data_IF_444704646883
#
_entry.id   IF_444704646883
#
_cell.length_a   1.000
_cell.length_b   1.000
_cell.length_c   1.000
_cell.angle_alpha   90.00
_cell.angle_beta   90.00
_cell.angle_gamma   90.00
#
_symmetry.space_group_name_H-M   'P 1'
#
loop_
_entity.id
_entity.type
_entity.pdbx_description
1 polymer ?
#
# COMPACT_ATOMS: atom_id res chain seq x y z
N UNK A 1 -4.22 -6.33 0.97
CA UNK A 1 -5.43 -5.65 0.92
C UNK A 1 -7.02 -6.93 0.77
N UNK A 2 -8.53 -6.44 1.75
CA UNK A 2 -9.72 -7.15 0.53
C UNK A 2 -10.74 -6.15 0.69
N UNK A 3 -10.39 -6.29 -0.89
CA UNK A 3 -11.85 -5.56 -1.78
C UNK A 3 -13.39 -6.41 -0.95
N UNK A 4 -14.23 -5.41 -0.39
CA UNK A 4 -15.65 -5.51 -0.22
C UNK A 4 -16.30 -4.78 -0.46
N UNK A 5 -17.38 -5.01 -0.59
CA UNK A 5 -18.21 -4.25 -0.93
C UNK A 5 -19.70 -3.72 -0.11
N UNK A 6 -19.68 -2.62 0.44
CA UNK A 6 -20.77 -2.08 1.74
C UNK A 6 -21.81 -0.86 0.96
N UNK A 7 -22.88 -0.88 2.23
CA UNK A 7 -24.29 0.01 1.50
C UNK A 7 -23.75 1.69 1.48
N UNK A 8 -22.77 1.43 2.24
CA UNK A 8 -22.05 2.78 2.75
C UNK A 8 -21.47 3.60 1.68
N UNK A 9 -20.70 2.84 0.77
CA UNK A 9 -19.61 3.08 -0.32
C UNK A 9 -20.48 2.67 -1.50
N UNK A 10 -22.23 2.48 -1.69
CA UNK A 10 -23.10 2.27 -2.89
C UNK A 10 -22.51 0.83 -3.24
N UNK A 11 -21.74 0.09 -2.94
CA UNK A 11 -21.15 -1.21 -3.27
C UNK A 11 -20.19 -1.27 -4.12
N UNK A 12 -19.58 0.25 -3.97
CA UNK A 12 -18.31 0.40 -4.32
C UNK A 12 -16.79 -0.54 -3.62
N UNK A 13 -16.25 -1.52 -4.57
CA UNK A 13 -15.46 -1.82 -3.86
C UNK A 13 -14.39 -0.83 -3.28
N UNK A 14 -13.83 -1.32 -1.95
CA UNK A 14 -13.24 0.07 -1.08
C UNK A 14 -12.18 -1.12 -0.45
N UNK A 15 -11.28 -0.96 0.08
CA UNK A 15 -10.10 -1.30 1.02
C UNK A 15 -10.84 -1.15 2.43
N UNK A 16 -11.25 -2.60 2.94
CA UNK A 16 -11.65 -2.54 4.12
C UNK A 16 -10.20 -2.63 5.08
N UNK A 17 -9.97 -2.59 5.92
CA UNK A 17 -9.46 -2.68 7.19
C UNK A 17 -9.38 -4.35 7.53
N UNK A 18 -8.39 -4.81 7.73
CA UNK A 18 -8.08 -5.86 8.44
C UNK A 18 -8.44 -6.44 10.00
N UNK A 19 -8.78 -7.07 10.60
CA UNK A 19 -9.72 -6.99 12.21
C UNK A 19 -8.10 -7.02 12.64
N UNK A 20 -7.18 -7.60 12.31
CA UNK A 20 -5.97 -7.22 13.27
C UNK A 20 -5.07 -6.63 11.98
N UNK A 21 -5.52 -5.00 11.13
CA UNK A 21 -5.15 -3.78 11.47
C UNK A 21 -5.06 -3.13 11.00
N UNK A 22 -5.41 -2.67 13.12
CA UNK A 22 -5.43 -1.56 13.64
C UNK A 22 -4.45 -1.04 13.86
N UNK A 23 -3.47 -0.06 13.41
CA UNK A 23 -2.49 0.44 13.47
C UNK A 23 -1.94 0.93 15.00
N UNK A 24 -2.86 0.79 15.95
CA UNK A 24 -2.81 1.55 17.11
C UNK A 24 -2.93 0.21 18.47
N UNK A 25 -3.38 -0.70 18.09
CA UNK A 25 -2.98 -2.02 18.65
C UNK A 25 -1.75 -2.74 18.53
N UNK A 26 -0.66 -2.71 19.51
CA UNK A 26 0.56 -3.35 19.71
C UNK A 26 0.36 -4.81 19.93
N UNK A 27 -0.64 -5.44 19.43
CA UNK A 27 -0.89 -6.56 19.54
C UNK A 27 -0.79 -7.33 17.57
N UNK A 28 -1.33 -6.62 16.85
CA UNK A 28 -1.44 -6.74 15.49
C UNK A 28 0.65 -6.23 15.15
N UNK A 29 1.23 -6.24 15.71
CA UNK A 29 2.20 -6.00 14.99
C UNK A 29 3.05 -7.67 15.14
N UNK A 30 3.81 -8.00 13.63
CA UNK A 30 4.32 -8.66 13.42
C UNK A 30 6.01 -8.75 13.01
N UNK A 31 6.53 -9.27 13.62
CA UNK A 31 7.84 -9.69 14.13
C UNK A 31 8.81 -10.67 13.00
N UNK A 32 10.06 -10.83 12.58
CA UNK A 32 10.32 -11.90 12.36
C UNK A 32 11.03 -12.71 13.66
N UNK A 33 10.42 -14.31 13.47
CA UNK A 33 10.98 -15.23 14.61
C UNK A 33 12.10 -14.85 14.89
N UNK A 34 12.49 -15.40 16.43
CA UNK A 34 14.00 -15.08 16.68
C UNK A 34 14.98 -13.57 16.88
N UNK A 35 14.56 -12.65 15.64
CA UNK A 35 15.30 -11.49 15.80
C UNK A 35 14.47 -10.51 16.57
N UNK A 36 13.10 -10.24 16.50
CA UNK A 36 12.49 -9.17 17.44
C UNK A 36 12.28 -8.23 16.60
N UNK A 37 12.63 -8.10 15.44
CA UNK A 37 12.55 -6.93 14.44
C UNK A 37 11.23 -7.25 13.37
N UNK A 38 10.72 -6.20 12.97
CA UNK A 38 9.93 -5.78 11.98
C UNK A 38 10.38 -5.99 10.50
N UNK A 39 9.62 -6.91 9.21
CA UNK A 39 10.51 -7.32 8.08
C UNK A 39 10.31 -5.96 7.42
N UNK A 40 9.62 -5.21 7.44
CA UNK A 40 8.86 -3.73 7.19
C UNK A 40 8.95 -2.24 7.56
N UNK A 41 10.17 -2.47 8.91
CA UNK A 41 10.46 -1.08 9.69
C UNK A 41 8.67 -0.86 10.51
N UNK A 42 7.82 -1.50 10.54
CA UNK A 42 6.45 -0.88 11.10
C UNK A 42 6.70 -1.14 12.61
N UNK A 43 5.91 -0.12 13.03
CA UNK A 43 5.75 0.49 14.41
C UNK A 43 4.52 0.92 14.81
N UNK A 44 3.52 0.10 15.89
CA UNK A 44 2.64 0.23 16.63
C UNK A 44 2.62 1.15 17.38
N UNK A 45 0.74 1.66 17.50
CA UNK A 45 0.70 2.58 18.56
C UNK A 45 0.05 3.88 18.20
N UNK A 46 0.02 4.97 19.47
CA UNK A 46 -0.89 5.71 19.29
C UNK A 46 -1.19 6.97 18.02
N UNK A 47 0.21 6.84 17.69
CA UNK A 47 0.81 8.10 16.48
C UNK A 47 0.85 6.98 15.50
N UNK A 48 0.20 5.90 15.32
CA UNK A 48 0.70 5.02 13.81
C UNK A 48 -0.62 5.44 13.03
N UNK A 49 -0.06 5.20 11.34
CA UNK A 49 -1.40 5.30 10.69
C UNK A 49 -0.64 4.24 9.83
N UNK A 50 -1.73 3.88 8.66
CA UNK A 50 -1.50 3.43 7.53
C UNK A 50 -0.65 4.17 6.58
N UNK A 51 0.17 3.32 5.91
CA UNK A 51 1.22 3.68 4.61
C UNK A 51 1.26 2.84 3.46
N UNK A 52 1.25 3.52 2.84
CA UNK A 52 1.36 2.09 1.32
C UNK A 52 3.08 2.42 1.20
N UNK A 53 3.16 0.97 0.88
CA UNK A 53 5.13 0.77 0.89
C UNK A 53 5.40 -0.36 -0.01
N UNK A 54 6.41 -0.41 -0.24
CA UNK A 54 7.34 -1.60 -1.07
C UNK A 54 8.59 -1.87 -0.15
N UNK A 55 8.61 -1.45 1.04
CA UNK A 55 9.65 -1.80 2.16
C UNK A 55 9.90 -3.00 2.28
N UNK A 56 11.12 -3.45 2.09
CA UNK A 56 11.85 -4.79 2.83
C UNK A 56 12.94 -4.53 3.65
N UNK A 57 13.36 -5.27 4.66
CA UNK A 57 14.52 -4.88 5.58
C UNK A 57 15.69 -5.29 4.19
N UNK A 58 16.53 -4.59 4.53
CA UNK A 58 17.93 -5.17 3.42
C UNK A 58 18.44 -6.67 4.25
N UNK A 59 18.28 -6.95 5.76
CA UNK A 59 18.34 -8.18 6.17
C UNK A 59 17.05 -9.01 6.67
N UNK A 60 16.90 -9.96 5.63
CA UNK A 60 15.61 -10.70 6.34
C UNK A 60 15.84 -11.81 7.04
N UNK A 61 17.23 -11.98 7.00
CA UNK A 61 17.22 -13.67 8.07
C UNK A 61 16.92 -15.30 7.34
N UNK A 62 16.87 -15.08 5.77
CA UNK A 62 15.90 -15.82 5.67
C UNK A 62 15.01 -16.29 5.26
N UNK A 63 13.70 -15.44 5.97
CA UNK A 63 12.44 -15.02 5.78
C UNK A 63 12.05 -14.49 4.11
N UNK A 64 11.48 -14.43 4.21
CA UNK A 64 10.44 -13.91 2.67
C UNK A 64 9.09 -14.21 2.84
N UNK A 65 8.81 -12.73 2.72
CA UNK A 65 6.89 -12.10 3.14
C UNK A 65 6.53 -11.48 1.68
N UNK A 66 4.94 -11.82 1.24
CA UNK A 66 4.32 -10.88 -0.05
C UNK A 66 3.77 -10.68 -0.08
N UNK A 67 3.02 -10.12 -0.78
CA UNK A 67 1.41 -9.86 -0.64
C UNK A 67 0.82 -9.07 0.29
N UNK A 68 2.49 -8.36 1.24
CA UNK A 68 1.98 -6.68 1.79
C UNK A 68 2.72 -5.84 1.19
N UNK A 69 1.71 -4.59 1.10
CA UNK A 69 2.11 -3.29 0.49
C UNK A 69 1.81 -1.67 1.24
N UNK A 70 1.36 -2.12 2.63
CA UNK A 70 0.76 -1.39 3.41
C UNK A 70 1.39 -1.73 4.75
N UNK A 71 2.17 -0.66 5.74
CA UNK A 71 2.25 -1.02 7.20
C UNK A 71 2.14 0.05 7.37
N UNK A 72 2.24 0.00 9.04
CA UNK A 72 1.58 0.93 10.00
C UNK A 72 2.82 1.70 10.60
N UNK A 73 2.98 2.97 10.34
CA UNK A 73 4.31 3.70 11.08
C UNK A 73 3.84 4.89 11.76
N UNK A 74 4.52 5.32 13.06
CA UNK A 74 4.35 6.34 13.60
C UNK A 74 4.62 7.69 12.65
N UNK A 75 3.08 8.65 12.74
CA UNK A 75 3.34 10.02 12.21
C UNK A 75 3.64 10.79 12.49
N UNK A 76 4.15 12.12 12.82
CA UNK A 76 3.70 13.42 13.14
C UNK A 76 3.60 14.16 12.46
N UNK A 77 3.18 15.77 12.48
CA UNK A 77 2.84 17.08 11.91
C UNK A 77 3.28 17.95 12.27
N UNK A 78 3.69 18.47 10.91
CA UNK A 78 4.46 19.99 11.15
C UNK A 78 3.77 20.92 10.55
N UNK A 79 3.07 21.93 10.85
CA UNK A 79 2.57 23.34 9.80
C UNK A 79 3.01 24.48 9.88
N UNK A 80 3.78 24.60 8.50
CA UNK A 80 4.28 26.18 8.36
C UNK A 80 3.66 27.03 8.78
N UNK A 81 3.41 27.87 9.60
CA UNK A 81 2.94 29.07 10.35
C UNK A 81 2.65 30.19 9.01
N UNK A 82 3.39 30.29 8.15
CA UNK A 82 3.50 31.59 7.06
C UNK A 82 2.61 30.62 6.13
N UNK A 83 3.07 29.66 5.74
CA UNK A 83 2.38 29.22 4.52
C UNK A 83 1.21 28.23 4.46
N UNK A 84 1.29 27.79 5.89
CA UNK A 84 0.31 26.85 6.30
C UNK A 84 0.09 25.75 5.47
N UNK A 85 1.39 25.12 4.69
CA UNK A 85 1.75 23.93 3.90
C UNK A 85 2.01 22.93 5.19
N UNK A 86 1.03 21.66 5.39
CA UNK A 86 2.10 20.67 6.51
C UNK A 86 3.31 19.91 5.95
N UNK A 87 3.94 18.98 7.08
CA UNK A 87 4.90 18.16 6.60
C UNK A 87 4.27 17.34 7.40
N UNK A 88 4.42 15.66 6.96
CA UNK A 88 3.77 14.76 7.32
C UNK A 88 5.94 13.87 8.09
N UNK A 89 6.01 13.59 9.09
CA UNK A 89 6.88 12.32 9.49
C UNK A 89 6.46 11.42 9.54
N UNK A 90 7.53 10.43 9.07
CA UNK A 90 6.78 9.29 8.86
C UNK A 90 8.08 8.14 9.61
N UNK A 91 8.21 7.85 10.90
CA UNK A 91 9.54 6.59 11.41
C UNK A 91 8.98 5.51 11.20
N UNK A 92 9.95 4.76 11.14
CA UNK A 92 10.48 3.24 10.70
C UNK A 92 11.98 2.59 11.60
N UNK A 93 11.52 1.40 11.87
CA UNK A 93 12.04 0.75 12.96
C UNK A 93 13.11 0.14 12.39
N UNK A 94 14.91 0.63 12.45
CA UNK A 94 15.64 -0.05 11.61
C UNK A 94 16.13 -1.37 12.27
N UNK A 95 15.90 -1.40 13.59
CA UNK A 95 16.74 -2.25 14.61
C UNK A 95 15.63 -2.42 15.77
N UNK A 96 16.15 -3.27 16.54
CA UNK A 96 15.76 -3.08 17.96
C UNK A 96 16.29 -1.75 18.63
N UNK A 97 15.34 -0.86 19.09
CA UNK A 97 15.49 0.77 19.96
C UNK A 97 16.18 1.63 18.81
N UNK A 98 16.72 1.54 17.13
CA UNK A 98 17.02 2.42 16.13
C UNK A 98 15.74 2.31 15.49
N UNK A 99 15.41 3.75 14.92
CA UNK A 99 14.59 4.44 14.18
C UNK A 99 15.17 5.39 12.88
N UNK A 100 14.21 5.44 11.97
CA UNK A 100 14.65 6.03 10.89
C UNK A 100 13.69 6.97 10.84
N UNK A 101 13.84 8.59 10.58
CA UNK A 101 12.35 9.68 10.36
C UNK A 101 12.62 10.02 8.94
N UNK A 102 12.16 9.96 8.16
CA UNK A 102 11.95 10.70 6.42
C UNK A 102 10.27 11.81 6.53
N UNK A 103 10.48 12.72 5.92
CA UNK A 103 9.45 13.76 5.22
C UNK A 103 8.97 13.47 4.31
N UNK A 104 7.35 14.07 4.29
CA UNK A 104 6.64 13.68 3.30
C UNK A 104 5.72 14.80 3.22
N UNK A 105 6.15 15.98 2.16
CA UNK A 105 5.69 17.32 1.77
C UNK A 105 4.56 17.09 0.56
N UNK A 106 4.33 15.89 -0.18
CA UNK A 106 3.33 15.53 -0.93
C UNK A 106 2.61 14.62 -0.96
N UNK A 107 1.39 14.18 -1.21
CA UNK A 107 0.54 13.09 -1.17
C UNK A 107 1.55 12.32 -2.89
N UNK A 108 1.20 10.92 -2.33
CA UNK A 108 1.99 9.89 -3.28
C UNK A 108 3.57 10.24 -3.43
N UNK A 109 3.77 10.93 -2.84
CA UNK A 109 5.72 10.95 -2.87
C UNK A 109 6.43 9.55 -2.88
N UNK A 110 7.20 9.53 -3.75
CA UNK A 110 7.93 8.10 -2.71
C UNK A 110 9.36 8.46 -2.21
N UNK A 111 9.24 7.79 -1.24
CA UNK A 111 10.73 7.96 0.09
C UNK A 111 11.10 7.12 0.20
N UNK A 112 12.64 6.96 0.24
CA UNK A 112 13.45 5.94 0.40
C UNK A 112 13.97 6.11 1.37
N UNK A 113 13.79 4.81 2.50
CA UNK A 113 14.24 4.55 3.95
C UNK A 113 15.46 4.13 4.51
N UNK A 114 16.45 4.55 4.68
CA UNK A 114 17.47 3.98 5.11
C UNK A 114 17.65 2.59 5.96
N UNK A 115 18.02 1.78 5.59
CA UNK A 115 18.50 0.32 5.89
C UNK A 115 17.17 -0.50 5.40
N UNK A 116 16.54 0.06 4.17
CA UNK A 116 15.35 -1.09 3.74
C UNK A 116 15.73 -0.82 2.14
N UNK A 117 15.49 -1.74 1.37
CA UNK A 117 15.09 -1.78 0.09
C UNK A 117 13.62 -1.44 -0.05
N UNK A 118 13.17 -0.30 -1.27
CA UNK A 118 11.73 0.41 -1.84
C UNK A 118 11.80 1.54 -0.78
N UNK A 119 10.36 2.01 -0.82
CA UNK A 119 10.02 3.33 -0.82
C UNK A 119 9.04 3.35 0.55
N UNK A 120 8.60 3.82 1.11
CA UNK A 120 7.41 4.77 1.19
C UNK A 120 6.68 5.21 0.62
N UNK A 121 5.15 5.18 0.48
CA UNK A 121 4.54 6.26 -0.28
C UNK A 121 3.71 7.00 0.97
N UNK A 122 3.73 8.28 0.59
CA UNK A 122 3.76 9.46 1.42
C UNK A 122 1.88 10.02 1.37
N UNK A 123 1.46 9.75 2.62
CA UNK A 123 0.04 10.05 2.75
C UNK A 123 -0.36 11.05 2.14
N UNK A 124 -1.35 11.69 2.52
CA UNK A 124 -1.77 13.33 1.62
C UNK A 124 -1.18 14.16 3.40
N UNK A 125 -0.57 15.03 3.16
CA UNK A 125 -0.30 15.86 4.63
C UNK A 125 -1.41 16.63 5.36
N UNK A 126 -2.14 16.86 4.50
CA UNK A 126 -3.97 17.98 4.87
C UNK A 126 -5.08 17.01 5.54
N UNK A 127 -4.93 15.79 4.93
CA UNK A 127 -5.63 14.44 5.69
C UNK A 127 -5.34 14.22 6.71
N UNK A 128 -3.76 13.83 6.95
CA UNK A 128 -3.30 13.86 8.45
C UNK A 128 -3.10 14.44 9.23
N UNK A 129 -2.46 16.25 8.83
CA UNK A 129 -2.26 17.08 9.97
C UNK A 129 -3.89 17.50 10.09
N UNK A 130 -4.91 17.28 9.41
CA UNK A 130 -6.51 17.86 9.95
C UNK A 130 -6.38 18.88 9.72
N UNK A 131 -5.91 19.88 8.44
CA UNK A 131 -6.03 20.75 8.09
C UNK A 131 -6.36 21.25 6.64
N UNK A 132 -7.20 19.82 6.06
CA UNK A 132 -8.00 19.59 5.00
C UNK A 132 -9.22 20.52 4.73
N UNK A 133 -9.90 20.61 6.54
CA UNK A 133 -10.93 21.05 6.55
C UNK A 133 -10.91 22.44 6.54
N UNK A 134 -12.14 23.15 6.38
CA UNK A 134 -12.53 24.51 6.38
C UNK A 134 -13.64 24.98 7.36
N UNK A 135 -13.20 25.70 8.27
CA UNK A 135 -14.14 26.00 8.88
C UNK A 135 -15.23 26.54 8.47
N UNK A 136 -15.46 27.76 7.30
CA UNK A 136 -16.67 28.27 6.69
C UNK A 136 -16.47 28.54 5.53
N UNK A 137 -16.89 28.05 4.52
CA UNK A 137 -16.62 28.45 2.40
C UNK A 137 -18.07 29.49 1.99
N UNK A 138 -18.03 30.46 1.75
CA UNK A 138 -18.69 30.45 1.07
C UNK A 138 -19.60 29.47 0.03
N UNK A 139 -21.36 30.01 -0.22
CA UNK A 139 -22.16 28.53 -0.77
C UNK A 139 -21.36 28.64 -2.16
N UNK A 140 -20.74 29.73 -2.67
CA UNK A 140 -20.30 29.75 -4.23
C UNK A 140 -18.89 28.94 -4.15
N UNK A 141 -18.46 28.39 -2.89
CA UNK A 141 -16.79 28.18 -3.06
C UNK A 141 -16.82 26.84 -2.39
N UNK A 142 -16.04 26.19 -3.04
CA UNK A 142 -15.37 24.32 -2.61
C UNK A 142 -13.99 24.42 -1.66
N UNK A 143 -14.04 23.62 -0.60
CA UNK A 143 -13.24 23.71 0.16
C UNK A 143 -11.92 23.02 -0.47
N UNK A 144 -10.99 22.89 -0.39
CA UNK A 144 -9.85 22.16 -0.91
C UNK A 144 -8.76 21.88 -0.43
N UNK A 145 -7.83 21.43 0.30
CA UNK A 145 -6.62 21.38 1.41
C UNK A 145 -7.00 22.76 2.30
N UNK A 146 -8.25 23.20 3.28
CA UNK A 146 -8.26 23.88 4.13
C UNK A 146 -8.44 24.97 3.26
N UNK A 147 -8.26 25.57 2.15
CA UNK A 147 -8.66 26.47 1.44
C UNK A 147 -10.02 26.80 0.62
N UNK A 148 -10.33 28.12 0.62
CA UNK A 148 -11.84 28.29 0.39
C UNK A 148 -11.86 28.50 -1.58
N UNK A 149 -12.02 27.62 -2.06
CA UNK A 149 -11.79 28.23 -3.61
C UNK A 149 -13.39 28.47 -4.30
N UNK A 150 -13.45 29.77 -5.16
CA UNK A 150 -14.77 29.65 -5.64
C UNK A 150 -15.14 28.58 -6.88
N UNK A 151 -16.33 28.26 -6.88
CA UNK A 151 -16.77 27.19 -7.87
C UNK A 151 -16.65 27.63 -8.97
N UNK A 152 -15.89 27.19 -10.04
CA UNK A 152 -16.49 27.71 -12.05
C UNK A 152 -17.73 28.25 -11.92
N UNK A 153 -18.47 29.01 -12.25
CA UNK A 153 -19.46 29.46 -12.96
C UNK A 153 -19.51 28.31 -13.87
N UNK A 154 -20.41 26.94 -13.73
CA UNK A 154 -19.90 26.37 -15.15
C UNK A 154 -21.61 26.95 -16.28
N UNK A 155 -20.90 27.23 -16.89
CA UNK A 155 -21.75 28.18 -18.07
C UNK A 155 -22.47 27.06 -19.03
N UNK A 156 -23.59 26.53 -19.26
CA UNK A 156 -24.33 25.30 -19.49
C UNK A 156 -23.86 25.50 -20.36
N UNK A 157 -23.51 24.06 -20.91
CA UNK A 157 -23.28 22.83 -21.99
C UNK A 157 -24.13 23.70 -23.63
N UNK A 158 -24.10 24.53 -24.58
CA UNK A 158 -24.90 25.33 -25.51
C UNK A 158 -25.82 23.68 -25.68
N UNK A 159 -27.00 24.21 -25.65
CA UNK A 159 -28.25 23.23 -25.82
C UNK A 159 -27.94 22.83 -27.41
N UNK A 160 -27.60 21.00 -27.28
CA UNK A 160 -27.62 20.64 -28.82
C UNK A 160 -28.68 20.98 -30.22
N UNK A 161 -28.46 21.98 -30.96
CA UNK A 161 -29.51 22.84 -31.70
C UNK A 161 -30.15 21.31 -32.18
N UNK A 162 -31.40 21.11 -32.09
CA UNK A 162 -32.08 19.92 -32.78
C UNK A 162 -32.03 20.84 -34.62
N UNK A 163 -30.83 19.81 -35.09
CA UNK A 163 -31.05 20.12 -37.04
C UNK A 163 -32.35 19.44 -37.49
N UNK A 164 -33.74 19.75 -37.69
CA UNK A 164 -34.45 19.36 -38.41
C UNK A 164 -33.64 18.84 -39.59
N UNK A 165 -33.68 17.00 -39.38
CA UNK A 165 -33.30 16.51 -40.81
C UNK A 165 -33.82 16.38 -41.73
N UNK A 166 -34.79 17.23 -42.60
CA UNK A 166 -35.73 16.38 -43.35
C UNK A 166 -35.95 15.18 -43.94
N UNK A 167 -36.44 13.64 -43.79
CA UNK A 167 -35.99 12.80 -43.56
C UNK A 167 -36.00 12.49 -45.53
N UNK A 168 -34.67 12.09 -46.18
CA UNK A 168 -34.47 11.63 -47.71
C UNK A 168 -35.28 10.12 -47.87
N UNK A 169 -36.23 10.37 -48.73
CA UNK A 169 -36.82 9.65 -49.72
C UNK A 169 -36.35 8.79 -49.97
N UNK A 170 -36.52 7.26 -49.25
CA UNK A 170 -36.44 5.81 -49.46
C UNK A 170 -36.66 5.40 -51.21
N UNK A 171 -35.66 5.13 -51.66
CA UNK A 171 -35.67 4.77 -53.10
C UNK A 171 -35.29 3.07 -52.85
N UNK A 172 -36.42 2.21 -52.24
CA UNK A 172 -35.98 0.62 -52.56
C UNK A 172 -35.23 0.29 -53.55
N UNK A 173 -33.66 0.33 -53.44
CA UNK A 173 -33.68 -0.80 -54.44
C UNK A 173 -32.81 -1.95 -54.29
N UNK A 174 -32.53 -2.79 -54.67
CA UNK A 174 -32.18 -4.37 -54.06
C UNK A 174 -30.96 -4.28 -53.73
N UNK A 175 -30.54 -5.82 -53.12
CA UNK A 175 -29.44 -6.36 -52.49
C UNK A 175 -27.96 -6.37 -53.10
N UNK A 176 -26.82 -6.23 -52.58
CA UNK A 176 -25.97 -6.96 -52.46
C UNK A 176 -25.85 -8.15 -51.59
N UNK A 177 -24.44 -8.78 -52.01
CA UNK A 177 -25.05 -10.49 -50.92
C UNK A 177 -24.38 -10.35 -49.82
N UNK A 178 -24.53 -11.67 -49.42
CA UNK A 178 -24.05 -12.21 -47.97
C UNK A 178 -22.51 -12.45 -48.01
N UNK A 179 -21.48 -11.85 -46.90
CA UNK A 179 -19.85 -12.32 -46.87
C UNK A 179 -20.03 -12.65 -45.75
N UNK A 180 -19.76 -14.21 -46.00
CA UNK A 180 -19.33 -14.59 -44.50
C UNK A 180 -17.80 -14.16 -44.20
N UNK A 181 -18.18 -13.90 -42.60
CA UNK A 181 -16.86 -13.98 -42.41
C UNK A 181 -16.85 -15.17 -41.29
N UNK A 182 -15.49 -15.33 -42.00
CA UNK A 182 -15.00 -16.49 -40.97
C UNK A 182 -14.37 -16.32 -39.50
N UNK A 183 -14.68 -16.78 -38.31
CA UNK A 183 -13.91 -16.77 -37.29
C UNK A 183 -12.56 -17.16 -36.80
N UNK A 184 -11.37 -16.16 -36.73
CA UNK A 184 -10.05 -17.19 -36.61
C UNK A 184 -9.96 -17.55 -35.39
N UNK A 185 -9.70 -19.12 -35.67
CA UNK A 185 -9.20 -20.11 -34.46
C UNK A 185 -8.09 -19.52 -33.76
N UNK A 186 -7.54 -19.40 -32.69
CA UNK A 186 -6.48 -19.25 -32.03
C UNK A 186 -5.93 -20.46 -32.03
N UNK A 187 -4.25 -20.74 -32.90
CA UNK A 187 -3.24 -21.19 -32.92
C UNK A 187 -2.56 -21.15 -31.70
N UNK A 188 -2.59 -22.61 -31.02
CA UNK A 188 -1.41 -23.01 -29.72
C UNK A 188 -0.40 -23.97 -30.52
N UNK A 189 0.78 -22.77 -30.59
CA UNK A 189 2.35 -23.40 -30.82
C UNK A 189 3.19 -23.08 -29.87
N UNK A 190 3.41 -23.66 -29.18
CA UNK A 190 4.22 -23.37 -27.58
C UNK A 190 5.59 -24.82 -28.75
N UNK A 191 6.84 -23.98 -28.54
CA UNK A 191 8.11 -24.54 -28.84
C UNK A 191 8.67 -24.88 -27.60
N UNK A 192 9.25 -26.58 -27.00
CA UNK A 192 9.51 -27.33 -26.11
C UNK A 192 11.12 -26.89 -26.21
N UNK A 193 11.77 -26.69 -24.96
CA UNK A 193 12.82 -26.47 -24.44
C UNK A 193 13.93 -27.38 -24.94
N UNK A 194 15.01 -27.17 -25.92
CA UNK A 194 16.23 -28.06 -26.20
C UNK A 194 17.27 -27.93 -24.92
N UNK A 195 17.33 -28.98 -24.48
CA UNK A 195 18.89 -29.19 -23.88
C UNK A 195 19.92 -28.98 -24.46
N UNK A 196 20.98 -28.12 -24.14
CA UNK A 196 22.24 -28.50 -24.45
C UNK A 196 22.89 -28.22 -23.27
N UNK A 197 23.91 -29.58 -22.89
CA UNK A 197 25.14 -30.29 -21.85
C UNK A 197 26.01 -29.11 -22.62
N UNK A 198 26.60 -29.07 -21.53
CA UNK A 198 27.78 -28.01 -21.41
C UNK A 198 28.21 -27.78 -20.12
N UNK A 199 29.79 -28.83 -20.30
CA UNK A 199 30.59 -29.20 -19.27
C UNK A 199 30.44 -28.75 -18.15
N UNK A 200 31.26 -29.21 -16.92
CA UNK A 200 32.12 -29.12 -15.54
C UNK A 200 33.56 -28.06 -16.39
N UNK A 201 33.91 -27.84 -15.53
CA UNK A 201 35.15 -27.48 -14.92
C UNK A 201 35.24 -26.81 -13.55
N UNK A 202 35.51 -27.82 -12.48
CA UNK A 202 35.81 -26.93 -11.21
C UNK A 202 37.35 -26.73 -11.33
N UNK A 203 37.67 -25.59 -10.54
CA UNK A 203 38.61 -26.02 -9.16
C UNK A 203 38.33 -24.40 -8.33
N UNK A 204 38.83 -24.30 -7.06
CA UNK A 204 39.03 -25.19 -6.13
C UNK A 204 39.06 -24.63 -4.66
N UNK A 205 38.85 -25.44 -3.73
CA UNK A 205 38.47 -25.57 -2.40
C UNK A 205 39.21 -24.38 -1.42
N UNK A 206 39.25 -23.20 -0.56
CA UNK A 206 39.66 -22.33 0.33
C UNK A 206 38.99 -22.92 1.33
N UNK A 207 40.06 -22.77 2.26
CA UNK A 207 40.04 -23.78 3.58
C UNK A 207 39.24 -22.77 4.11
N UNK A 208 38.39 -23.57 5.59
CA UNK A 208 37.55 -22.58 6.51
C UNK A 208 38.37 -21.59 7.50
N UNK A 209 38.43 -20.57 8.06
CA UNK A 209 39.00 -20.10 8.89
C UNK A 209 38.02 -20.16 10.27
N UNK A 210 38.88 -20.74 10.93
CA UNK A 210 39.16 -20.98 12.72
C UNK A 210 38.14 -20.05 13.64
N UNK A 211 36.75 -20.65 13.97
CA UNK A 211 35.76 -20.00 14.78
C UNK A 211 36.54 -19.20 16.43
N UNK A 212 36.48 -18.44 16.86
CA UNK A 212 36.83 -17.67 18.03
C UNK A 212 35.40 -18.24 19.16
N UNK A 213 35.99 -19.07 20.07
CA UNK A 213 34.93 -19.60 20.86
C UNK A 213 34.77 -19.03 21.88
N UNK A 214 33.15 -19.53 22.58
CA UNK A 214 32.30 -18.06 23.14
C UNK A 214 33.25 -18.62 25.03
N UNK A 215 33.18 -17.25 25.23
CA UNK A 215 33.37 -17.19 26.91
C UNK A 215 31.83 -17.38 27.49
N UNK A 216 32.38 -18.15 28.79
CA UNK A 216 31.14 -18.55 29.37
C UNK A 216 30.93 -17.33 30.44
N UNK A 217 29.81 -17.53 30.94
CA UNK A 217 28.91 -17.59 32.21
C UNK A 217 28.59 -16.32 32.44
N UNK A 218 26.64 -16.09 32.25
CA UNK A 218 25.79 -15.23 33.40
C UNK A 218 24.58 -16.11 33.80
N UNK A 219 24.69 -16.94 34.39
CA UNK A 219 23.20 -17.31 34.92
C UNK A 219 21.86 -16.75 35.15
N UNK A 220 21.01 -17.99 34.80
CA UNK A 220 19.32 -17.73 34.27
C UNK A 220 19.04 -17.13 36.22
N UNK A 221 17.82 -16.42 35.73
CA UNK A 221 16.32 -17.05 36.39
C UNK A 221 15.62 -17.60 35.80
N UNK A 222 15.52 -18.67 36.34
CA UNK A 222 14.11 -19.66 35.67
C UNK A 222 12.96 -18.68 35.69
N UNK A 223 12.04 -18.28 34.44
CA UNK A 223 10.42 -17.70 35.12
C UNK A 223 9.47 -18.59 34.39
N UNK A 224 8.76 -18.82 35.40
CA UNK A 224 8.05 -19.92 34.72
C UNK A 224 6.59 -19.15 33.99
N UNK A 225 6.19 -20.13 32.90
CA UNK A 225 5.24 -20.13 31.77
C UNK A 225 4.07 -19.83 32.61
N UNK A 226 3.37 -18.56 32.09
CA UNK A 226 1.71 -18.72 31.88
C UNK A 226 1.72 -18.50 30.93
N UNK A 227 1.19 -20.11 30.25
CA UNK A 227 0.54 -20.09 29.01
C UNK A 227 -0.94 -19.59 29.28
N UNK A 228 -1.47 -18.57 28.78
CA UNK A 228 -3.26 -18.59 28.97
C UNK A 228 -3.40 -18.69 27.35
N UNK A 229 -3.73 -20.18 27.58
CA UNK A 229 -4.86 -20.35 26.59
C UNK A 229 -6.39 -19.45 26.88
N UNK A 230 -6.54 -18.94 26.03
CA UNK A 230 -7.91 -18.40 25.45
C UNK A 230 -8.53 -18.69 23.92
N UNK A 231 -9.20 -20.33 24.05
CA UNK A 231 -9.81 -20.90 22.87
C UNK A 231 -11.31 -19.80 23.33
N UNK A 232 -11.67 -19.84 21.96
CA UNK A 232 -13.06 -20.04 21.99
C UNK A 232 -14.30 -18.88 22.72
N UNK A 233 -14.29 -18.15 22.19
CA UNK A 233 -16.39 -17.60 22.66
C UNK A 233 -16.30 -16.07 21.87
N UNK A 234 -16.67 -16.29 20.68
CA UNK A 234 -17.92 -15.56 20.47
C UNK A 234 -18.33 -15.75 18.34
N UNK A 235 -18.86 -16.41 18.91
CA UNK A 235 -19.76 -17.00 18.00
C UNK A 235 -20.89 -17.02 18.95
N UNK A 236 -21.70 -15.76 18.77
CA UNK A 236 -23.07 -15.53 18.73
C UNK A 236 -23.76 -14.07 19.00
N UNK A 237 -24.72 -13.64 18.15
CA UNK A 237 -25.96 -12.49 18.42
C UNK A 237 -25.18 -11.61 17.28
N UNK A 238 -26.36 -11.60 16.62
CA UNK A 238 -27.02 -10.58 15.70
C UNK A 238 -26.03 -10.04 14.54
#
# INVERSE_FOLDING_TARGET
>A
MVCRTNSFGDYCPINRAYTQGDCIDAANLLVLPNYNVTPFGEIYGASSHCAMMTLTRTQMYGYSISNRYAGCYPMTCSVDSVTHVPTVFITAATGIGTNVTVSCTTKGQQVAVPGFNGALTCPDPFVLCDVARCTTCASSAMCINGQCYPTPTMTPAPTPQTTTSTPPTMTVTSSPPVTTITTPTPSLSAPLPTNSTGNATAPPQTTPTPTPTPTSAARRPSFVMVAVLASLLCMLQL
#
